data_IF_649297261388
#
_entry.id   IF_649297261388
#
_cell.length_a   1.000
_cell.length_b   1.000
_cell.length_c   1.000
_cell.angle_alpha   90.00
_cell.angle_beta   90.00
_cell.angle_gamma   90.00
#
_symmetry.space_group_name_H-M   'P 1'
#
loop_
_entity.id
_entity.type
_entity.pdbx_description
1 polymer ?
#
# COMPACT_ATOMS: atom_id res chain seq x y z
N UNK A 1 -15.20 22.12 -23.21
CA UNK A 1 -14.43 21.07 -23.85
C UNK A 1 -14.33 20.31 -23.20
N UNK A 2 -14.51 19.07 -22.93
CA UNK A 2 -14.10 17.78 -22.41
C UNK A 2 -12.64 17.30 -23.18
N UNK A 3 -11.45 17.41 -22.33
CA UNK A 3 -10.38 16.63 -23.26
C UNK A 3 -10.60 15.29 -22.13
N UNK A 4 -11.24 14.62 -23.30
CA UNK A 4 -10.71 12.90 -23.35
C UNK A 4 -9.77 12.78 -23.13
N UNK A 5 -9.30 12.16 -22.48
CA UNK A 5 -7.76 11.32 -22.52
C UNK A 5 -7.57 10.56 -23.24
N UNK A 6 -6.69 10.22 -24.39
CA UNK A 6 -7.35 9.30 -25.38
C UNK A 6 -7.27 7.91 -24.66
N UNK A 7 -7.51 6.76 -25.47
CA UNK A 7 -8.03 5.61 -25.00
C UNK A 7 -6.88 4.91 -24.58
N UNK A 8 -5.69 4.96 -25.04
CA UNK A 8 -4.04 4.35 -25.03
C UNK A 8 -3.89 4.62 -23.68
N UNK A 9 -4.01 5.70 -22.96
CA UNK A 9 -3.14 6.37 -21.63
C UNK A 9 -4.40 5.42 -20.96
N UNK A 10 -5.49 5.54 -20.80
CA UNK A 10 -6.16 4.86 -19.91
C UNK A 10 -5.94 3.31 -19.43
N UNK A 11 -5.77 2.71 -20.95
CA UNK A 11 -5.29 0.90 -21.35
C UNK A 11 -3.98 1.14 -20.22
N UNK A 12 -3.17 2.00 -20.55
CA UNK A 12 -1.66 1.75 -19.72
C UNK A 12 -1.68 1.96 -18.57
N UNK A 13 -2.45 3.38 -18.06
CA UNK A 13 -2.62 3.04 -16.78
C UNK A 13 -2.90 1.82 -15.83
N UNK A 14 -4.11 1.18 -16.22
CA UNK A 14 -4.27 -0.13 -16.21
C UNK A 14 -3.29 -1.10 -16.15
N UNK A 15 -2.96 -1.29 -16.86
CA UNK A 15 -1.60 -1.92 -17.03
C UNK A 15 -0.39 -1.56 -16.00
N UNK A 16 -0.22 -0.48 -15.70
CA UNK A 16 0.42 0.07 -14.49
C UNK A 16 0.22 0.04 -13.19
N UNK A 17 -0.80 -0.29 -13.01
CA UNK A 17 -1.17 -0.35 -11.59
C UNK A 17 -0.58 -1.24 -10.74
N UNK A 18 -0.62 -2.46 -11.28
CA UNK A 18 -0.13 -3.64 -10.84
C UNK A 18 1.21 -3.53 -10.12
N UNK A 19 2.21 -3.23 -11.12
CA UNK A 19 3.48 -3.21 -11.18
C UNK A 19 4.23 -2.07 -10.62
N UNK A 20 3.39 -0.88 -10.84
CA UNK A 20 3.67 0.54 -10.04
C UNK A 20 3.52 0.51 -8.82
N UNK A 21 2.64 -0.14 -8.11
CA UNK A 21 2.06 -0.33 -6.56
C UNK A 21 3.15 -1.18 -5.64
N UNK A 22 3.56 -2.41 -6.18
CA UNK A 22 4.59 -3.31 -5.89
C UNK A 22 5.78 -2.85 -6.01
N UNK A 23 6.45 -1.49 -7.13
CA UNK A 23 7.57 -0.83 -7.00
C UNK A 23 7.79 0.23 -5.99
N UNK A 24 6.57 0.51 -5.76
CA UNK A 24 6.06 1.88 -4.98
C UNK A 24 6.43 0.93 -3.44
N UNK A 25 5.44 0.02 -3.19
CA UNK A 25 5.38 -0.54 -1.77
C UNK A 25 6.23 -0.58 -1.75
N UNK A 26 7.67 -1.61 -2.36
CA UNK A 26 8.92 -2.17 -2.07
C UNK A 26 10.05 -1.08 -1.88
N UNK A 27 9.74 -0.07 -2.49
CA UNK A 27 10.46 1.04 -2.14
C UNK A 27 10.48 1.89 -0.59
N UNK A 28 9.36 2.01 -0.58
CA UNK A 28 8.90 2.45 0.64
C UNK A 28 9.19 1.46 2.11
N UNK A 29 8.93 0.57 1.96
CA UNK A 29 9.41 -0.57 2.60
C UNK A 29 11.03 -0.14 2.89
N UNK A 30 11.88 -0.09 2.16
CA UNK A 30 13.24 -0.20 2.24
C UNK A 30 13.67 1.53 2.91
N UNK A 31 13.02 2.39 2.25
CA UNK A 31 12.72 3.52 3.00
C UNK A 31 12.75 3.28 4.31
N UNK A 32 11.64 2.75 4.93
CA UNK A 32 11.18 3.01 6.52
C UNK A 32 12.46 2.28 6.84
N UNK A 33 12.80 0.65 6.25
CA UNK A 33 13.51 -0.03 7.21
C UNK A 33 14.92 1.23 7.40
N UNK A 34 15.39 1.67 6.47
CA UNK A 34 16.69 2.41 5.94
C UNK A 34 16.68 3.50 7.32
N UNK A 35 15.57 4.28 7.69
CA UNK A 35 15.38 5.15 8.38
C UNK A 35 15.21 5.21 9.63
N UNK A 36 14.93 4.23 9.92
CA UNK A 36 14.33 3.42 11.23
C UNK A 36 15.75 3.01 11.95
N UNK A 37 16.92 2.36 10.67
CA UNK A 37 17.86 2.03 11.05
C UNK A 37 18.77 3.06 11.51
N UNK A 38 18.96 4.23 10.60
CA UNK A 38 19.79 5.32 10.75
C UNK A 38 18.88 5.97 12.21
N UNK A 39 17.77 6.25 12.47
CA UNK A 39 17.15 6.90 13.89
C UNK A 39 17.62 6.10 14.52
N UNK A 40 17.92 4.64 14.68
CA UNK A 40 18.01 4.00 15.94
C UNK A 40 19.61 4.28 16.36
N UNK A 41 20.48 3.98 15.40
CA UNK A 41 21.52 4.38 15.08
C UNK A 41 23.07 5.12 16.51
N UNK A 42 23.01 4.07 17.37
CA UNK A 42 23.81 4.61 18.37
C UNK A 42 23.12 4.74 19.56
N UNK A 43 21.79 4.56 19.61
CA UNK A 43 20.84 4.91 20.33
C UNK A 43 20.25 3.75 21.74
N UNK A 44 19.94 3.04 20.59
CA UNK A 44 19.66 1.66 20.22
C UNK A 44 19.92 0.18 20.15
N UNK A 45 20.41 -0.67 20.63
CA UNK A 45 20.97 -1.88 20.41
C UNK A 45 19.86 -2.65 18.78
N UNK A 46 20.66 -2.41 17.93
CA UNK A 46 19.52 -2.94 16.32
C UNK A 46 19.25 -4.03 16.82
N UNK A 47 19.99 -5.03 17.45
CA UNK A 47 19.72 -6.93 17.52
C UNK A 47 18.71 -6.95 19.09
N UNK A 48 18.50 -5.80 19.76
CA UNK A 48 17.07 -6.00 20.59
C UNK A 48 15.83 -6.18 19.89
N UNK A 49 15.22 -6.90 20.77
CA UNK A 49 13.61 -7.28 20.30
C UNK A 49 12.72 -6.17 19.96
N UNK A 50 12.97 -5.30 20.82
CA UNK A 50 11.89 -3.97 20.41
C UNK A 50 12.59 -3.20 19.05
N UNK A 51 13.57 -3.00 18.65
CA UNK A 51 13.97 -2.28 17.60
C UNK A 51 13.65 -2.89 16.59
N UNK A 52 13.79 -4.29 16.96
CA UNK A 52 13.25 -5.80 15.54
C UNK A 52 11.96 -5.78 15.30
N UNK A 53 10.94 -5.81 16.54
CA UNK A 53 9.75 -5.63 16.36
C UNK A 53 9.02 -4.24 15.93
N UNK A 54 9.64 -2.94 16.32
CA UNK A 54 9.38 -1.89 15.42
C UNK A 54 9.58 -1.23 14.52
N UNK A 55 10.79 -2.13 13.94
CA UNK A 55 11.30 -1.52 12.56
C UNK A 55 10.03 -2.64 11.45
N UNK A 56 10.07 -3.82 12.10
CA UNK A 56 8.96 -5.14 11.12
C UNK A 56 7.95 -4.07 11.54
N UNK A 57 7.46 -3.66 12.43
CA UNK A 57 5.91 -3.27 12.30
C UNK A 57 6.12 -1.96 11.62
N UNK A 58 6.67 -1.24 11.01
CA UNK A 58 6.58 0.03 10.64
C UNK A 58 6.82 -0.07 9.46
N UNK A 59 7.58 -0.86 9.24
CA UNK A 59 8.13 -1.21 7.15
C UNK A 59 7.25 -2.19 6.56
N UNK A 60 6.71 -3.25 7.50
CA UNK A 60 5.05 -3.80 7.36
C UNK A 60 3.89 -3.34 7.00
N UNK A 61 3.31 -2.19 7.68
CA UNK A 61 2.55 -1.60 7.71
C UNK A 61 2.44 -0.25 6.70
N UNK A 62 3.55 0.03 6.46
CA UNK A 62 3.90 0.84 5.34
C UNK A 62 3.70 0.23 4.26
N UNK A 63 4.48 -1.02 3.99
CA UNK A 63 4.60 -1.44 2.70
C UNK A 63 2.68 -1.93 2.06
N UNK A 64 1.96 -2.69 3.32
CA UNK A 64 0.56 -2.56 3.29
C UNK A 64 -0.37 -1.47 2.90
N UNK A 65 0.17 -0.53 3.64
CA UNK A 65 -0.44 0.90 2.86
C UNK A 65 -0.56 1.61 1.70
N UNK A 66 1.14 1.55 1.61
CA UNK A 66 1.42 2.10 -0.19
C UNK A 66 0.73 1.34 -0.93
N UNK A 67 1.09 0.15 -1.15
CA UNK A 67 0.69 -0.66 -2.14
C UNK A 67 -0.67 -0.21 -2.43
N UNK A 68 -1.74 -0.24 -1.46
CA UNK A 68 -3.06 0.27 -1.61
C UNK A 68 -3.47 1.45 -2.50
N UNK A 69 -2.18 2.72 -1.64
CA UNK A 69 -2.57 3.74 -1.82
C UNK A 69 -2.21 4.33 -3.24
N UNK A 70 -1.16 3.60 -3.71
CA UNK A 70 -0.33 3.90 -5.00
C UNK A 70 -1.63 2.74 -6.53
N UNK A 71 -2.37 1.68 -5.94
CA UNK A 71 -2.81 1.38 -6.55
C UNK A 71 -4.12 2.30 -6.94
N UNK A 72 -4.76 2.65 -5.95
CA UNK A 72 -5.75 3.97 -6.38
C UNK A 72 -5.44 5.18 -7.22
N UNK A 73 -4.03 5.59 -6.98
CA UNK A 73 -3.50 7.00 -7.43
C UNK A 73 -3.16 6.42 -8.70
N UNK A 74 -3.04 5.25 -9.13
CA UNK A 74 -2.42 4.73 -10.77
C UNK A 74 -3.65 4.70 -11.16
N UNK A 75 -4.79 3.81 -10.70
CA UNK A 75 -5.80 4.05 -11.42
C UNK A 75 -6.19 4.68 -11.89
N UNK A 76 -6.96 4.92 -13.14
CA UNK A 76 -7.47 6.00 -13.78
C UNK A 76 -9.44 5.99 -13.52
N UNK A 77 -10.24 5.20 -12.64
CA UNK A 77 -11.29 5.76 -12.47
C UNK A 77 -11.59 4.36 -11.53
N UNK A 78 -12.88 4.33 -10.59
CA UNK A 78 -13.47 3.44 -10.23
C UNK A 78 -12.50 3.30 -8.78
N UNK A 79 -11.80 4.55 -7.95
CA UNK A 79 -11.05 3.84 -6.97
C UNK A 79 -11.28 3.10 -5.88
N UNK A 80 -12.93 2.95 -5.51
CA UNK A 80 -13.15 2.31 -4.38
C UNK A 80 -13.29 0.84 -4.64
N UNK A 81 -13.35 0.21 -6.41
CA UNK A 81 -13.67 -0.95 -6.51
C UNK A 81 -12.23 -1.36 -6.49
N UNK A 82 -11.10 -0.37 -6.47
CA UNK A 82 -9.60 -1.19 -6.69
C UNK A 82 -9.12 -0.79 -6.05
N UNK A 83 -9.60 -0.20 -4.31
CA UNK A 83 -9.63 -0.51 -3.36
C UNK A 83 -9.98 -1.71 -2.71
N UNK A 84 -10.71 -2.10 -2.74
CA UNK A 84 -11.16 -3.32 -2.28
C UNK A 84 -10.56 -4.31 -3.38
N UNK A 85 -10.61 -4.14 -4.41
CA UNK A 85 -9.67 -5.88 -5.33
C UNK A 85 -8.74 -5.97 -4.82
N UNK A 86 -7.92 -4.50 -4.90
CA UNK A 86 -6.16 -4.82 -4.13
C UNK A 86 -5.79 -5.12 -2.62
N UNK A 87 -6.94 -4.58 -2.04
CA UNK A 87 -7.15 -5.26 -0.49
C UNK A 87 -7.00 -6.98 -0.55
N UNK A 88 -7.87 -7.22 -1.05
CA UNK A 88 -8.61 -8.38 -1.11
C UNK A 88 -7.13 -9.74 -1.78
N UNK A 89 -6.42 -9.55 -3.16
CA UNK A 89 -5.24 -9.94 -3.58
C UNK A 89 -3.77 -9.59 -2.61
N UNK A 90 -4.05 -8.64 -1.73
CA UNK A 90 -3.20 -8.37 -1.01
C UNK A 90 -3.22 -9.27 0.21
N UNK A 91 -3.97 -9.20 0.70
CA UNK A 91 -4.32 -10.41 2.07
C UNK A 91 -4.03 -11.83 1.28
N UNK A 92 -4.60 -12.18 0.11
CA UNK A 92 -4.29 -13.47 -0.30
C UNK A 92 -2.90 -13.93 -0.35
N UNK A 93 -2.30 -12.71 -1.05
CA UNK A 93 -0.77 -12.84 -0.89
C UNK A 93 -0.41 -13.43 0.52
N UNK A 94 -0.32 -12.46 1.00
CA UNK A 94 0.16 -12.06 2.71
C UNK A 94 -0.15 -13.79 3.41
N UNK A 95 -1.96 -14.39 3.06
CA UNK A 95 -1.84 -15.84 3.64
C UNK A 95 -1.00 -16.43 2.79
N UNK A 96 -0.86 -16.64 1.51
CA UNK A 96 -0.02 -17.26 1.06
C UNK A 96 1.61 -17.31 1.39
N UNK A 97 1.66 -16.44 2.03
CA UNK A 97 3.24 -16.23 2.38
C UNK A 97 3.30 -16.47 4.10
N UNK A 98 2.43 -16.48 4.73
CA UNK A 98 2.24 -16.59 5.91
C UNK A 98 2.11 -18.39 5.98
N UNK A 99 1.42 -19.32 5.14
CA UNK A 99 1.86 -20.58 5.11
C UNK A 99 3.08 -20.90 5.09
N UNK A 100 3.69 -20.43 4.11
CA UNK A 100 4.89 -20.66 3.79
C UNK A 100 5.90 -20.52 5.38
N UNK A 101 5.84 -19.13 5.50
CA UNK A 101 6.43 -19.04 7.18
C UNK A 101 6.26 -20.06 8.22
N UNK A 102 4.85 -20.80 8.13
CA UNK A 102 5.16 -21.29 9.02
C UNK A 102 5.23 -22.77 9.16
N UNK A 103 5.61 -23.07 7.60
CA UNK A 103 6.33 -24.27 7.21
C UNK A 103 8.04 -24.39 7.41
N UNK A 104 8.44 -22.80 8.02
CA UNK A 104 9.77 -22.40 7.76
C UNK A 104 9.75 -21.71 9.26
N UNK A 105 8.99 -22.26 10.52
CA UNK A 105 8.76 -21.72 11.83
C UNK A 105 9.14 -20.20 12.06
N UNK A 106 9.04 -19.10 10.81
CA UNK A 106 9.59 -18.08 10.85
C UNK A 106 8.00 -17.24 11.19
N UNK A 107 8.51 -16.92 12.66
CA UNK A 107 7.30 -15.99 13.41
C UNK A 107 7.62 -14.48 12.87
N UNK A 108 8.83 -13.87 12.51
CA UNK A 108 9.21 -12.76 12.02
C UNK A 108 8.20 -12.90 11.16
N UNK A 109 8.43 -13.46 10.16
CA UNK A 109 7.96 -13.25 8.97
C UNK A 109 5.91 -13.11 9.11
N UNK A 110 5.78 -14.11 9.91
CA UNK A 110 4.36 -13.93 10.56
C UNK A 110 3.74 -12.79 10.91
N UNK A 111 4.80 -11.95 11.78
CA UNK A 111 4.36 -10.91 12.39
C UNK A 111 4.35 -9.64 11.55
N UNK A 112 5.34 -9.91 10.67
CA UNK A 112 5.19 -8.92 9.50
C UNK A 112 3.84 -8.43 8.76
N UNK A 113 3.79 -10.04 8.48
CA UNK A 113 2.40 -10.43 7.17
C UNK A 113 1.14 -9.42 7.97
N UNK A 114 0.78 -10.14 9.60
CA UNK A 114 0.32 -9.29 10.47
C UNK A 114 0.08 -7.88 10.14
N UNK A 115 1.45 -7.41 10.65
CA UNK A 115 1.42 -5.82 10.30
C UNK A 115 1.33 -5.40 8.63
N UNK A 116 1.44 -5.90 8.05
CA UNK A 116 1.16 -5.62 6.37
C UNK A 116 -0.35 -5.51 5.81
N UNK A 117 -0.89 -6.84 6.49
CA UNK A 117 -2.99 -7.15 6.70
C UNK A 117 -3.44 -6.11 6.98
N UNK A 118 -2.72 -5.57 8.36
CA UNK A 118 -3.29 -4.15 8.92
C UNK A 118 -3.29 -3.09 8.58
N UNK A 119 -2.08 -2.52 7.73
CA UNK A 119 -1.71 -1.53 6.89
C UNK A 119 -2.77 -1.46 5.25
N UNK A 120 -3.39 -2.76 5.11
CA UNK A 120 -3.30 -3.23 3.82
C UNK A 120 -4.84 -2.39 4.19
N UNK A 121 -5.34 -3.17 5.24
CA UNK A 121 -6.99 -3.20 5.44
C UNK A 121 -7.45 -1.22 5.89
N UNK A 122 -6.69 -1.24 6.75
CA UNK A 122 -6.92 0.52 7.12
C UNK A 122 -6.73 1.54 5.88
N UNK A 123 -5.66 1.16 4.81
CA UNK A 123 -6.06 2.22 3.98
C UNK A 123 -7.11 1.61 2.69
N UNK A 124 -7.38 0.18 2.81
CA UNK A 124 -8.23 -0.05 1.86
C UNK A 124 -9.49 0.34 2.10
N UNK A 125 -9.45 0.60 3.76
CA UNK A 125 -10.72 1.52 4.57
C UNK A 125 -11.19 2.80 4.13
N UNK A 126 -10.17 3.39 4.23
CA UNK A 126 -9.88 5.12 3.91
C UNK A 126 -10.46 5.20 2.66
N UNK A 127 -9.97 4.46 2.05
CA UNK A 127 -10.04 4.74 0.34
C UNK A 127 -11.48 4.94 0.10
N UNK A 128 -12.19 3.21 0.94
CA UNK A 128 -13.60 2.83 0.47
C UNK A 128 -14.16 3.75 1.07
N UNK A 129 -14.42 4.54 1.95
CA UNK A 129 -15.11 5.52 3.11
C UNK A 129 -15.27 6.78 2.48
N UNK A 130 -13.74 7.15 1.44
CA UNK A 130 -13.82 8.21 0.69
C UNK A 130 -13.09 9.26 2.11
N UNK A 131 -12.47 9.33 2.71
CA UNK A 131 -11.54 9.81 3.23
C UNK A 131 -9.85 10.11 2.92
N UNK A 132 -9.78 9.24 1.66
CA UNK A 132 -9.06 9.84 0.62
C UNK A 132 -9.39 9.94 -0.94
N UNK A 133 -9.77 11.71 -0.63
CA UNK A 133 -9.90 12.03 -2.13
C UNK A 133 -8.81 12.20 -3.06
N UNK A 134 -8.69 11.79 -3.92
CA UNK A 134 -7.76 12.09 -5.38
C UNK A 134 -8.18 12.89 -5.84
N UNK A 135 -7.06 13.85 -6.85
CA UNK A 135 -7.15 15.30 -7.64
C UNK A 135 -7.98 15.09 -8.18
N UNK A 136 -7.88 14.01 -8.92
CA UNK A 136 -8.88 13.66 -10.46
C UNK A 136 -10.25 13.65 -10.26
N UNK A 137 -10.80 12.88 -8.64
CA UNK A 137 -12.25 12.78 -8.01
C UNK A 137 -12.67 14.53 -7.91
N UNK A 138 -11.72 14.98 -6.63
CA UNK A 138 -11.92 16.36 -6.67
C UNK A 138 -12.05 17.55 -7.76
N UNK A 139 -11.22 17.42 -8.82
CA UNK A 139 -11.77 17.70 -9.83
C UNK A 139 -13.13 17.69 -11.01
N UNK A 140 -13.64 16.53 -10.45
CA UNK A 140 -14.69 15.74 -11.35
C UNK A 140 -15.82 16.80 -10.70
N UNK A 141 -15.95 16.66 -9.23
CA UNK A 141 -17.24 17.15 -8.42
C UNK A 141 -17.20 18.24 -8.60
N UNK A 142 -16.42 19.36 -8.81
CA UNK A 142 -16.17 20.78 -8.67
C UNK A 142 -17.15 20.64 -10.34
N UNK A 143 -16.59 20.18 -11.03
CA UNK A 143 -17.12 20.37 -12.49
C UNK A 143 -19.07 20.03 -12.53
N UNK A 144 -19.40 18.72 -11.37
CA UNK A 144 -20.63 18.44 -11.51
C UNK A 144 -21.50 19.75 -10.73
N UNK A 145 -20.86 20.39 -9.59
CA UNK A 145 -21.01 21.56 -9.30
C UNK A 145 -21.41 22.34 -9.62
N UNK A 146 -21.11 22.57 -11.27
CA UNK A 146 -20.99 23.95 -11.93
C UNK A 146 -21.99 23.84 -12.92
N UNK A 147 -22.73 22.76 -12.94
CA UNK A 147 -23.74 22.41 -13.83
C UNK A 147 -25.66 22.43 -13.50
#
# INVERSE_FOLDING_TARGET
>A
MTHRRPLWITVFRWVAVLPASFVAAWLAYLLVVFGNRLTMLGYVDPDSFLARGFVALMSHMVLGAVIIYVACFVAPSNRPAVAAIMTALTLLLIGVAAYFAVLKPDYWALFGGVCAAAGTCVTGYSVHSGEITFKEDATRERLEDTE
#
